data_IF_168957247614
#
_entry.id   IF_168957247614
#
_cell.length_a   1.000
_cell.length_b   1.000
_cell.length_c   1.000
_cell.angle_alpha   90.00
_cell.angle_beta   90.00
_cell.angle_gamma   90.00
#
_symmetry.space_group_name_H-M   'P 1'
#
loop_
_entity.id
_entity.type
_entity.pdbx_description
1 polymer ?
#
# COMPACT_ATOMS: atom_id res chain seq x y z
N UNK A 1 -68.95 2.10 17.78
CA UNK A 1 -67.60 1.13 17.59
C UNK A 1 -66.52 2.02 16.42
N UNK A 2 -65.69 2.55 17.14
CA UNK A 2 -64.70 3.05 16.94
C UNK A 2 -63.67 2.82 16.16
N UNK A 3 -63.03 2.54 15.10
CA UNK A 3 -62.09 2.16 14.17
C UNK A 3 -60.46 2.44 14.33
N UNK A 4 -59.97 2.23 14.71
CA UNK A 4 -58.34 2.95 15.29
C UNK A 4 -57.66 2.07 13.77
N UNK A 5 -57.23 2.98 12.81
CA UNK A 5 -55.93 2.68 12.00
C UNK A 5 -54.85 3.08 12.65
N UNK A 6 -54.01 1.55 12.91
CA UNK A 6 -52.75 2.09 13.26
C UNK A 6 -51.66 1.58 12.30
N UNK A 7 -50.91 3.24 11.74
CA UNK A 7 -50.35 3.33 10.84
C UNK A 7 -48.97 2.57 11.48
N UNK A 8 -48.57 1.69 10.66
CA UNK A 8 -47.27 0.62 10.80
C UNK A 8 -45.87 1.98 9.87
N UNK A 9 -45.23 2.67 10.69
CA UNK A 9 -44.03 2.92 9.80
C UNK A 9 -43.04 1.88 9.59
N UNK A 10 -42.92 1.40 8.66
CA UNK A 10 -41.81 0.27 8.21
C UNK A 10 -40.56 1.30 7.83
N UNK A 11 -39.89 1.47 8.72
CA UNK A 11 -38.56 2.29 8.74
C UNK A 11 -37.34 1.11 7.84
N UNK A 12 -37.90 1.65 6.75
CA UNK A 12 -36.83 0.82 5.56
C UNK A 12 -35.39 1.25 5.81
N UNK A 13 -34.68 0.63 7.24
CA UNK A 13 -32.83 0.89 6.97
C UNK A 13 -32.60 0.45 6.19
N UNK A 14 -31.78 1.35 5.23
CA UNK A 14 -30.88 1.01 4.29
C UNK A 14 -29.34 1.01 4.78
N UNK A 15 -29.52 -0.08 5.35
CA UNK A 15 -28.53 -0.21 6.24
C UNK A 15 -27.24 -0.73 5.09
N UNK A 16 -26.06 0.05 4.50
CA UNK A 16 -25.37 0.04 3.73
C UNK A 16 -24.26 -0.55 4.59
N UNK A 17 -24.37 -2.11 4.71
CA UNK A 17 -23.22 -2.90 5.12
C UNK A 17 -22.40 -2.31 4.37
N UNK A 18 -21.03 -1.80 4.24
CA UNK A 18 -19.91 -1.64 3.65
C UNK A 18 -19.41 -2.43 4.86
N UNK A 19 -19.69 -4.04 4.79
CA UNK A 19 -18.71 -4.91 5.18
C UNK A 19 -17.09 -4.74 4.58
N UNK A 20 -16.07 -3.84 5.80
CA UNK A 20 -15.42 -3.29 5.51
C UNK A 20 -14.39 -4.74 4.87
N UNK A 21 -13.79 -4.37 3.53
CA UNK A 21 -13.27 -5.60 2.50
C UNK A 21 -12.33 -5.67 3.14
N UNK A 22 -11.62 -6.66 3.91
CA UNK A 22 -10.49 -6.83 4.87
C UNK A 22 -9.01 -6.53 4.38
N UNK A 23 -8.28 -6.75 5.09
CA UNK A 23 -6.83 -6.14 4.55
C UNK A 23 -6.41 -7.11 3.31
N UNK A 24 -6.36 -6.46 2.10
CA UNK A 24 -5.46 -7.25 1.24
C UNK A 24 -3.94 -6.99 0.99
N UNK A 25 -3.29 -8.32 1.24
CA UNK A 25 -1.53 -7.51 1.37
C UNK A 25 -1.26 -8.76 -0.23
N UNK A 26 0.37 -8.16 -0.52
CA UNK A 26 0.42 -8.10 -1.92
C UNK A 26 1.83 -9.44 -1.31
N UNK A 27 1.22 -10.74 -2.46
CA UNK A 27 2.17 -11.77 -2.29
C UNK A 27 3.81 -11.23 -2.69
N UNK A 28 4.72 -11.66 -2.11
CA UNK A 28 6.04 -11.17 -2.29
C UNK A 28 6.43 -9.99 -1.47
N UNK A 29 5.60 -9.77 -0.11
CA UNK A 29 6.40 -8.87 0.37
C UNK A 29 6.09 -9.05 1.82
N UNK A 30 6.57 -8.44 2.89
CA UNK A 30 6.24 -8.69 4.15
C UNK A 30 5.71 -7.89 4.91
N UNK A 31 5.13 -8.53 5.87
CA UNK A 31 3.94 -8.47 6.60
C UNK A 31 4.25 -7.98 8.31
N UNK A 32 3.69 -6.85 9.39
CA UNK A 32 4.25 -7.15 10.40
C UNK A 32 5.96 -7.74 10.29
N UNK A 33 5.49 -8.26 12.39
CA UNK A 33 6.51 -8.58 12.79
C UNK A 33 7.72 -7.72 13.38
N UNK A 34 7.31 -6.13 13.62
CA UNK A 34 7.98 -5.03 14.13
C UNK A 34 8.94 -4.60 13.74
N UNK A 35 10.09 -3.90 13.93
CA UNK A 35 11.21 -3.55 13.43
C UNK A 35 12.45 -3.67 14.33
N UNK A 36 13.39 -3.20 13.91
CA UNK A 36 15.08 -3.68 14.57
C UNK A 36 14.83 -1.73 15.36
N UNK A 37 14.20 -1.08 15.52
CA UNK A 37 13.96 0.23 15.76
C UNK A 37 12.76 0.18 17.25
N UNK A 38 11.73 -0.39 16.99
CA UNK A 38 10.50 -0.67 17.59
C UNK A 38 10.37 -1.62 18.00
N UNK A 39 10.99 -2.91 18.37
CA UNK A 39 11.25 -4.09 18.46
C UNK A 39 9.58 -5.03 17.91
N UNK A 40 9.80 -6.17 18.36
CA UNK A 40 8.83 -7.23 17.44
C UNK A 40 7.30 -6.45 17.65
N UNK A 41 6.33 -7.06 17.04
CA UNK A 41 5.08 -7.32 17.75
C UNK A 41 4.72 -8.45 18.28
N UNK A 42 3.30 -8.37 19.22
CA UNK A 42 3.47 -9.91 19.93
C UNK A 42 2.35 -10.82 19.26
N UNK A 43 2.30 -10.47 17.79
CA UNK A 43 1.26 -11.20 16.84
C UNK A 43 1.97 -12.56 16.85
N UNK A 44 1.09 -13.62 16.46
CA UNK A 44 1.12 -14.75 15.51
C UNK A 44 0.69 -14.61 14.34
N UNK A 45 1.46 -15.34 13.27
CA UNK A 45 0.88 -15.30 11.94
C UNK A 45 1.00 -16.80 11.93
N UNK A 46 -0.28 -17.04 10.85
CA UNK A 46 -0.70 -18.30 10.31
C UNK A 46 -1.17 -18.29 9.12
N UNK A 47 -1.19 -19.68 8.51
CA UNK A 47 -1.30 -19.78 6.99
C UNK A 47 -1.52 -20.94 6.91
N UNK A 48 -2.55 -20.96 5.31
CA UNK A 48 -1.76 -22.71 4.63
C UNK A 48 -0.37 -22.67 4.48
N UNK A 49 -0.08 -24.08 3.82
CA UNK A 49 1.37 -24.14 3.34
C UNK A 49 1.45 -23.37 2.14
N UNK A 50 2.73 -22.77 2.27
CA UNK A 50 3.24 -22.15 0.84
C UNK A 50 2.64 -20.40 0.77
N UNK A 51 1.47 -20.22 1.92
CA UNK A 51 1.00 -18.77 1.87
C UNK A 51 2.19 -17.70 2.40
N UNK A 52 3.13 -18.22 3.70
CA UNK A 52 3.67 -17.70 4.23
C UNK A 52 4.91 -18.40 4.98
N UNK A 53 5.93 -17.93 4.81
CA UNK A 53 7.41 -18.08 5.47
C UNK A 53 7.37 -17.70 6.91
N UNK A 54 7.63 -18.59 7.87
CA UNK A 54 8.08 -18.42 8.91
C UNK A 54 9.33 -17.97 9.47
N UNK A 55 9.94 -17.03 8.44
CA UNK A 55 11.28 -17.23 8.36
C UNK A 55 12.13 -15.94 9.39
N UNK A 56 11.24 -15.01 9.99
CA UNK A 56 11.72 -14.11 10.45
C UNK A 56 12.98 -14.44 11.29
N UNK A 57 14.50 -14.19 11.47
CA UNK A 57 15.61 -14.00 12.22
C UNK A 57 15.72 -12.83 12.50
N UNK A 58 15.66 -12.39 13.77
CA UNK A 58 14.76 -13.00 14.98
C UNK A 58 13.50 -13.06 14.73
N UNK A 59 12.82 -14.02 15.54
CA UNK A 59 12.11 -15.12 15.48
C UNK A 59 10.33 -14.41 15.59
N UNK A 60 10.82 -12.72 15.66
CA UNK A 60 9.99 -11.95 15.51
C UNK A 60 10.39 -10.41 15.12
N UNK A 61 10.68 -10.79 13.76
CA UNK A 61 10.96 -9.75 12.75
C UNK A 61 9.71 -10.10 11.58
N UNK A 62 10.21 -9.27 10.55
CA UNK A 62 9.36 -9.18 9.29
C UNK A 62 8.70 -10.45 8.61
N UNK A 63 7.53 -10.62 8.59
CA UNK A 63 7.00 -12.13 7.87
C UNK A 63 6.75 -11.97 6.38
N UNK A 64 7.16 -12.53 5.69
CA UNK A 64 6.97 -13.23 4.52
C UNK A 64 6.06 -13.58 3.68
N UNK A 65 4.89 -12.77 3.01
CA UNK A 65 4.42 -13.58 2.09
C UNK A 65 4.39 -14.70 0.73
N UNK A 66 4.52 -15.54 0.65
CA UNK A 66 5.47 -16.52 -0.25
C UNK A 66 4.13 -16.58 -1.36
N UNK A 67 3.10 -16.97 -1.00
CA UNK A 67 1.83 -17.19 -1.77
C UNK A 67 0.41 -16.64 -1.26
N UNK A 68 -0.26 -16.95 -2.37
CA UNK A 68 -2.10 -16.62 -2.39
C UNK A 68 -2.30 -16.67 -1.21
N UNK A 69 -3.07 -16.51 -0.24
CA UNK A 69 -3.95 -17.46 0.56
C UNK A 69 -4.50 -16.31 1.89
N UNK A 70 -4.84 -16.97 2.84
CA UNK A 70 -5.61 -16.48 4.01
C UNK A 70 -4.94 -16.45 4.63
N UNK A 71 -4.45 -15.38 5.45
CA UNK A 71 -3.32 -15.43 6.80
C UNK A 71 -4.31 -15.20 8.17
N UNK A 72 -4.12 -15.81 9.22
CA UNK A 72 -4.24 -15.17 10.33
C UNK A 72 -3.43 -14.23 10.98
N UNK A 73 -3.66 -13.61 11.16
CA UNK A 73 -2.96 -12.63 12.69
C UNK A 73 -3.65 -12.39 13.76
N UNK A 74 -3.25 -13.33 14.47
CA UNK A 74 -3.50 -13.46 16.16
C UNK A 74 -2.78 -12.66 17.36
N UNK A 75 -3.19 -11.25 17.62
CA UNK A 75 -2.25 -10.30 18.43
C UNK A 75 -2.96 -10.30 20.29
N UNK A 76 -2.50 -10.30 21.26
CA UNK A 76 -2.93 -10.20 22.20
C UNK A 76 -4.60 -10.09 22.73
N UNK A 77 -4.93 -9.18 21.74
CA UNK A 77 -6.40 -8.24 22.50
C UNK A 77 -6.97 -8.51 20.65
N UNK A 78 -6.71 -9.34 19.57
CA UNK A 78 -7.43 -8.92 18.27
C UNK A 78 -6.64 -10.19 17.59
N UNK A 79 -7.94 -11.35 16.86
CA UNK A 79 -7.28 -11.62 16.14
C UNK A 79 -8.16 -11.04 14.56
N UNK A 80 -7.37 -11.32 13.74
CA UNK A 80 -7.94 -10.47 12.53
C UNK A 80 -7.58 -11.49 11.29
N UNK A 81 -8.16 -11.63 10.42
CA UNK A 81 -8.42 -12.74 8.91
C UNK A 81 -7.21 -11.35 8.21
N UNK A 82 -6.62 -11.59 7.19
CA UNK A 82 -6.35 -10.66 5.73
C UNK A 82 -6.07 -12.11 4.65
N UNK A 83 -6.14 -11.36 3.87
CA UNK A 83 -6.15 -12.02 2.37
C UNK A 83 -4.75 -10.84 1.74
N UNK A 84 -3.41 -12.48 1.25
CA UNK A 84 -2.31 -12.43 0.47
C UNK A 84 -3.30 -12.67 -1.56
N UNK A 85 -2.83 -12.00 -1.97
CA UNK A 85 -3.14 -11.58 -3.28
C UNK A 85 -1.29 -11.66 -4.41
N UNK A 86 -1.72 -11.95 -4.94
CA UNK A 86 -0.58 -11.46 -6.28
C UNK A 86 -0.95 -10.28 -6.91
N UNK A 87 -0.05 -9.16 -7.01
CA UNK A 87 -0.27 -7.67 -7.22
C UNK A 87 -0.04 -8.18 -9.07
N UNK A 88 -0.97 -7.24 -9.67
CA UNK A 88 -1.14 -7.11 -10.98
C UNK A 88 -1.32 -6.12 -11.81
N UNK A 89 -0.64 -5.33 -10.68
CA UNK A 89 0.00 -3.33 -11.65
C UNK A 89 0.42 -2.62 -10.08
N UNK A 90 0.90 -1.98 -10.42
CA UNK A 90 1.16 -0.57 -9.31
C UNK A 90 0.14 0.87 -9.70
N UNK A 91 -0.07 1.84 -9.00
CA UNK A 91 -0.69 2.60 -8.77
C UNK A 91 -0.12 4.05 -8.56
N UNK A 92 -0.26 5.02 -9.05
CA UNK A 92 0.07 6.37 -8.23
C UNK A 92 -1.13 7.29 -7.83
N UNK A 93 -1.19 7.52 -6.74
CA UNK A 93 -2.53 8.67 -6.48
C UNK A 93 -1.58 10.24 -6.22
N UNK A 94 -2.34 11.03 -7.34
CA UNK A 94 -1.79 12.40 -6.78
C UNK A 94 -2.35 13.78 -7.90
N UNK A 95 -2.87 14.27 -7.47
CA UNK A 95 -3.10 14.99 -8.83
C UNK A 95 -2.60 15.06 -9.70
N UNK A 96 -2.77 15.76 -11.29
CA UNK A 96 -2.17 15.42 -12.67
C UNK A 96 -1.89 17.08 -12.79
N UNK A 97 -1.87 17.98 -12.00
CA UNK A 97 -1.91 19.34 -12.32
C UNK A 97 -1.38 20.03 -11.07
N UNK A 98 -0.25 20.96 -11.08
CA UNK A 98 0.27 21.66 -10.17
C UNK A 98 -0.05 23.32 -10.72
N UNK A 99 0.38 23.99 -9.63
CA UNK A 99 0.85 25.69 -9.91
C UNK A 99 2.38 25.58 -9.55
N UNK A 100 3.02 26.37 -10.48
CA UNK A 100 4.76 26.67 -10.32
C UNK A 100 4.50 27.49 -8.55
N UNK A 101 5.56 26.76 -7.72
CA UNK A 101 5.59 26.58 -6.83
C UNK A 101 5.32 25.76 -5.47
N UNK A 102 3.59 25.01 -6.35
CA UNK A 102 3.44 24.00 -5.10
C UNK A 102 3.96 22.96 -4.82
N UNK A 103 4.16 22.25 -4.27
CA UNK A 103 4.12 20.81 -3.46
C UNK A 103 3.05 20.17 -3.09
N UNK A 104 3.43 18.68 -3.65
CA UNK A 104 2.06 17.78 -4.01
C UNK A 104 3.00 16.56 -3.22
N UNK A 105 2.38 15.71 -2.69
CA UNK A 105 2.80 14.06 -1.94
C UNK A 105 2.30 13.26 -2.97
N UNK A 106 3.06 12.71 -3.53
CA UNK A 106 2.31 11.08 -4.86
C UNK A 106 2.88 10.25 -3.72
N UNK A 107 1.64 9.36 -3.82
CA UNK A 107 1.37 8.49 -2.92
C UNK A 107 1.69 6.63 -3.91
N UNK A 108 2.33 5.58 -3.88
CA UNK A 108 2.37 4.46 -4.76
C UNK A 108 1.78 3.10 -3.53
N UNK A 109 1.47 2.48 -4.61
CA UNK A 109 0.67 0.74 -4.07
C UNK A 109 0.75 0.05 -5.26
N UNK A 110 1.13 -1.54 -4.55
CA UNK A 110 0.98 -2.55 -5.84
C UNK A 110 -0.76 -2.80 -5.50
N UNK A 111 -1.48 -2.80 -7.05
CA UNK A 111 -2.85 -3.06 -6.90
C UNK A 111 -3.14 -4.89 -7.56
N UNK A 112 -4.16 -5.37 -7.33
CA UNK A 112 -4.78 -6.44 -7.63
C UNK A 112 -6.40 -6.16 -8.45
N UNK A 113 -6.42 -5.49 -9.71
CA UNK A 113 -7.51 -4.99 -9.98
C UNK A 113 -7.92 -3.86 -9.47
N UNK A 114 -8.82 -3.41 -9.16
CA UNK A 114 -9.04 -1.95 -8.26
C UNK A 114 -8.64 -1.69 -6.72
N UNK A 115 -8.01 -3.22 -5.94
CA UNK A 115 -7.76 -3.05 -4.38
C UNK A 115 -6.10 -2.80 -4.59
N UNK A 116 -6.08 -1.82 -3.90
CA UNK A 116 -4.82 -1.68 -3.27
C UNK A 116 -4.24 -2.45 -2.34
N UNK A 117 -2.96 -2.94 -2.37
CA UNK A 117 -2.37 -4.00 -1.40
C UNK A 117 -1.28 -3.01 -0.48
N UNK A 118 -1.38 -3.93 0.48
CA UNK A 118 -0.65 -3.71 1.90
C UNK A 118 0.57 -4.82 1.59
N UNK A 119 1.74 -4.47 2.93
CA UNK A 119 2.84 -4.61 2.68
C UNK A 119 4.42 -3.61 2.28
N UNK A 120 5.10 -4.49 2.85
CA UNK A 120 6.66 -3.99 2.26
C UNK A 120 7.16 -4.37 1.24
N UNK A 121 6.94 -3.69 -0.18
CA UNK A 121 7.66 -3.89 -1.37
C UNK A 121 8.89 -2.49 -1.43
N UNK A 122 9.49 -3.06 -2.19
CA UNK A 122 10.71 -2.29 -2.21
C UNK A 122 10.30 -1.68 -3.49
N UNK A 123 10.39 0.03 -3.40
CA UNK A 123 10.06 1.04 -4.20
C UNK A 123 11.26 1.94 -5.04
N UNK A 124 11.11 2.30 -6.13
CA UNK A 124 11.95 3.29 -6.69
C UNK A 124 11.40 5.15 -7.44
N UNK A 125 11.31 5.64 -7.35
CA UNK A 125 11.11 6.57 -7.78
C UNK A 125 11.62 7.25 -8.45
N UNK A 126 11.09 8.08 -10.15
CA UNK A 126 12.03 8.34 -10.97
C UNK A 126 11.55 9.39 -11.56
N UNK A 127 11.72 10.67 -11.88
CA UNK A 127 11.66 11.74 -12.74
C UNK A 127 12.20 11.90 -14.23
N UNK A 128 11.25 12.14 -15.26
CA UNK A 128 12.03 11.73 -16.30
C UNK A 128 12.29 12.88 -17.27
N UNK A 129 13.29 13.02 -18.25
CA UNK A 129 13.78 13.57 -18.57
C UNK A 129 13.44 15.37 -19.29
N UNK A 130 11.87 15.19 -18.87
CA UNK A 130 11.00 16.26 -19.40
C UNK A 130 10.77 16.94 -17.98
N UNK A 131 11.27 16.50 -16.94
CA UNK A 131 10.99 17.20 -15.63
C UNK A 131 12.45 18.28 -15.18
N UNK A 132 13.37 18.21 -16.04
CA UNK A 132 13.66 19.02 -16.05
C UNK A 132 13.59 20.72 -15.89
N UNK A 133 14.00 21.46 -14.50
CA UNK A 133 13.41 22.06 -14.43
C UNK A 133 12.09 22.64 -14.48
N UNK A 134 11.31 21.58 -14.66
CA UNK A 134 9.16 21.96 -14.40
C UNK A 134 9.20 21.44 -12.83
N UNK A 135 10.11 20.42 -12.49
CA UNK A 135 9.94 19.89 -11.45
C UNK A 135 11.31 18.84 -10.76
N UNK A 136 10.88 18.96 -9.61
CA UNK A 136 12.46 17.82 -8.78
C UNK A 136 11.23 17.25 -7.11
N UNK A 137 11.83 16.23 -6.80
CA UNK A 137 11.44 15.52 -5.47
C UNK A 137 11.72 16.58 -4.66
N UNK A 138 10.94 16.34 -3.96
CA UNK A 138 11.25 17.19 -2.12
C UNK A 138 12.57 16.41 -1.52
N UNK A 139 12.78 16.91 -0.32
CA UNK A 139 13.51 16.69 0.67
C UNK A 139 12.70 15.12 1.09
N UNK A 140 12.82 13.58 1.74
CA UNK A 140 12.04 13.18 2.27
C UNK A 140 12.43 13.18 3.95
N UNK A 141 11.79 13.90 4.42
CA UNK A 141 11.71 14.06 5.82
C UNK A 141 11.00 12.62 6.32
N UNK A 142 12.23 11.65 7.49
CA UNK A 142 11.93 10.81 7.93
C UNK A 142 12.13 9.26 7.33
N UNK A 143 12.54 9.40 6.55
CA UNK A 143 12.69 8.38 5.40
C UNK A 143 14.53 7.97 5.58
N UNK A 144 15.05 8.30 6.41
CA UNK A 144 16.36 8.24 6.76
C UNK A 144 16.69 6.86 6.72
N UNK A 145 15.98 6.61 7.71
CA UNK A 145 16.13 5.76 8.35
C UNK A 145 15.34 4.15 6.99
N UNK A 146 14.67 4.11 6.65
CA UNK A 146 14.11 3.43 5.12
C UNK A 146 14.79 3.53 4.12
N UNK A 147 16.12 4.22 3.90
CA UNK A 147 17.04 4.16 2.48
C UNK A 147 15.97 4.74 1.46
N UNK A 148 15.08 5.56 1.54
CA UNK A 148 14.18 5.98 0.38
C UNK A 148 12.98 5.11 0.29
N UNK A 149 12.51 4.06 0.53
CA UNK A 149 12.05 3.05 0.62
C UNK A 149 10.27 3.98 0.62
N UNK A 150 10.02 4.57 0.81
CA UNK A 150 8.58 5.20 1.17
C UNK A 150 7.42 5.07 -0.14
N UNK A 151 6.44 4.49 0.54
CA UNK A 151 5.62 4.68 -0.22
C UNK A 151 5.08 5.93 -1.00
N UNK A 152 5.51 7.01 -0.09
CA UNK A 152 4.84 8.53 -0.50
C UNK A 152 6.47 9.33 -0.88
N UNK A 153 6.24 10.45 -1.90
CA UNK A 153 7.12 11.16 -2.59
C UNK A 153 6.92 12.58 -2.79
N UNK A 154 7.86 13.31 -2.32
CA UNK A 154 7.15 14.74 -2.35
C UNK A 154 7.73 15.12 -3.86
N UNK A 155 6.75 16.19 -4.62
CA UNK A 155 7.10 16.36 -5.88
C UNK A 155 6.57 18.08 -5.93
N UNK A 156 7.89 19.01 -6.29
CA UNK A 156 7.75 20.59 -6.21
C UNK A 156 7.88 21.07 -7.49
N UNK A 157 6.97 21.83 -7.73
CA UNK A 157 6.90 22.29 -8.91
C UNK A 157 7.57 23.34 -9.32
N UNK A 158 8.53 23.85 -10.51
CA UNK A 158 9.47 25.13 -10.12
C UNK A 158 9.27 25.89 -11.17
N UNK A 159 8.90 25.47 -12.71
CA UNK A 159 8.71 25.78 -13.80
C UNK A 159 7.25 25.17 -14.64
N UNK A 160 6.96 26.11 -15.40
CA UNK A 160 5.42 25.78 -16.29
C UNK A 160 5.86 24.59 -16.98
N UNK A 161 5.20 23.60 -17.16
CA UNK A 161 5.54 22.77 -17.98
C UNK A 161 4.79 21.30 -18.02
N UNK A 162 5.38 20.00 -18.48
CA UNK A 162 4.52 18.54 -18.19
C UNK A 162 5.99 17.91 -17.92
N UNK A 163 5.86 17.18 -17.12
CA UNK A 163 6.78 16.40 -16.18
C UNK A 163 5.98 14.48 -16.19
N UNK A 164 6.79 13.87 -16.74
CA UNK A 164 6.12 12.50 -16.04
C UNK A 164 7.43 11.93 -15.23
N UNK A 165 6.45 11.63 -13.98
CA UNK A 165 7.04 10.96 -12.43
C UNK A 165 6.60 9.72 -12.79
N UNK A 166 7.38 8.88 -12.80
CA UNK A 166 7.67 6.88 -12.69
C UNK A 166 7.56 6.32 -11.37
N UNK A 167 7.36 5.50 -11.13
CA UNK A 167 7.27 4.10 -9.81
C UNK A 167 7.01 3.56 -10.08
N UNK A 168 8.36 2.24 -9.64
CA UNK A 168 8.40 0.51 -9.54
C UNK A 168 8.40 0.45 -8.47
N UNK A 169 6.99 -0.51 -8.10
CA UNK A 169 7.30 -1.44 -7.08
C UNK A 169 7.69 -2.55 -7.32
N UNK A 170 8.43 -3.28 -6.65
CA UNK A 170 8.97 -5.03 -6.72
C UNK A 170 8.71 -5.72 -5.49
N UNK A 171 8.35 -6.98 -5.96
CA UNK A 171 8.30 -7.60 -5.03
C UNK A 171 9.48 -8.64 -5.45
N UNK A 172 9.23 -9.28 -4.25
CA UNK A 172 10.38 -10.74 -3.93
C UNK A 172 11.58 -10.79 -2.90
N UNK A 173 11.88 -11.38 -2.37
CA UNK A 173 13.42 -11.60 -1.45
C UNK A 173 13.97 -12.15 -1.52
N UNK A 174 15.62 -12.15 -1.92
CA UNK A 174 16.92 -12.74 -2.20
C UNK A 174 16.97 -14.09 -0.89
N UNK A 175 16.49 -13.15 0.36
CA UNK A 175 16.45 -14.16 1.34
C UNK A 175 15.52 -15.35 1.46
N UNK A 176 14.67 -15.47 0.66
CA UNK A 176 13.57 -16.36 0.89
C UNK A 176 13.87 -17.09 -0.53
N UNK A 177 14.47 -16.60 -1.42
CA UNK A 177 14.50 -17.53 -2.82
C UNK A 177 13.48 -17.27 -3.72
N UNK A 178 12.54 -16.16 -3.57
CA UNK A 178 11.60 -15.80 -4.39
C UNK A 178 12.04 -14.67 -5.70
N UNK A 179 11.90 -14.93 -6.76
CA UNK A 179 12.42 -14.25 -7.87
C UNK A 179 11.65 -12.45 -7.56
N UNK A 180 12.18 -11.57 -8.01
CA UNK A 180 12.08 -10.41 -8.29
C UNK A 180 11.49 -10.24 -9.01
N UNK A 181 9.53 -9.44 -8.94
CA UNK A 181 9.14 -8.70 -9.91
C UNK A 181 8.81 -7.13 -9.61
N UNK A 182 8.97 -6.54 -10.92
CA UNK A 182 8.73 -4.84 -10.73
C UNK A 182 6.92 -4.44 -11.36
N UNK A 183 6.87 -4.02 -10.63
CA UNK A 183 5.07 -3.46 -11.39
C UNK A 183 5.86 -1.59 -11.69
N UNK A 184 5.50 -1.05 -12.88
CA UNK A 184 5.53 0.19 -13.46
C UNK A 184 4.78 1.01 -13.10
N UNK A 185 4.84 1.94 -12.90
CA UNK A 185 3.45 3.32 -13.60
C UNK A 185 4.32 4.32 -13.69
N UNK A 186 3.64 5.10 -14.50
CA UNK A 186 4.41 6.71 -14.90
C UNK A 186 3.28 7.40 -14.90
N UNK A 187 2.96 8.84 -13.84
CA UNK A 187 1.86 9.62 -14.26
C UNK A 187 2.79 11.06 -14.86
N UNK A 188 1.48 11.89 -15.80
CA UNK A 188 2.04 12.89 -16.24
C UNK A 188 1.34 13.84 -15.36
N UNK A 189 2.51 14.91 -14.89
CA UNK A 189 2.06 16.00 -14.22
C UNK A 189 2.06 17.32 -15.28
N UNK A 190 1.20 18.39 -14.93
CA UNK A 190 1.37 19.46 -15.81
C UNK A 190 1.28 20.29 -15.03
N UNK A 191 2.59 21.04 -15.07
CA UNK A 191 2.46 22.45 -14.18
C UNK A 191 2.06 23.55 -14.99
N UNK A 192 1.37 24.48 -14.38
CA UNK A 192 0.00 25.80 -14.95
C UNK A 192 1.00 27.01 -14.13
#
# INVERSE_FOLDING_TARGET
MTKFAALAVLLVGCGSSHASRGEVHAVGTYIGGGSYLFGSDDCQYSGAPGVFVNSAVPENGPRFIRGSGRITIACPKVTREVVAVVPTGAKIWGEKTMKVGEKQLLTASLVAGDDDLFGEARIEWNLGTDCTNVASFGPVMGAQDTGGQDRSRDVIAAAKGACHVTVTLSTGSELENVASKGYQQTLLITVK
#
